data_IF_325410299029
#
_entry.id   IF_325410299029
#
_cell.length_a   1.000
_cell.length_b   1.000
_cell.length_c   1.000
_cell.angle_alpha   90.00
_cell.angle_beta   90.00
_cell.angle_gamma   90.00
#
_symmetry.space_group_name_H-M   'P 1'
#
loop_
_entity.id
_entity.type
_entity.pdbx_description
1 polymer ?
#
# COMPACT_ATOMS: atom_id res chain seq x y z
N UNK A 1 22.70 -0.31 3.51
CA UNK A 1 22.30 -2.20 3.09
C UNK A 1 24.01 -2.67 3.36
N UNK A 2 24.39 -3.64 3.38
CA UNK A 2 25.30 -4.55 4.09
C UNK A 2 26.71 -4.48 2.39
N UNK A 3 25.87 -4.13 1.45
CA UNK A 3 26.76 -3.48 0.40
C UNK A 3 27.93 -2.91 0.44
N UNK A 4 27.79 -1.80 1.23
CA UNK A 4 28.37 -0.63 1.46
C UNK A 4 29.37 -0.78 2.65
N UNK A 5 29.78 -1.70 3.47
CA UNK A 5 30.19 -2.30 4.33
C UNK A 5 31.92 -3.33 3.37
N UNK A 6 32.05 -2.84 2.32
CA UNK A 6 32.39 -3.57 1.74
C UNK A 6 32.24 -5.15 1.03
N UNK A 7 31.37 -5.69 1.33
CA UNK A 7 31.11 -6.61 0.91
C UNK A 7 30.85 -7.46 -0.45
N UNK A 8 31.07 -8.42 -1.23
CA UNK A 8 30.30 -8.59 -2.39
C UNK A 8 29.22 -8.07 -2.55
N UNK A 9 28.11 -8.32 -3.57
CA UNK A 9 27.09 -8.03 -3.96
C UNK A 9 25.94 -9.55 -3.33
N UNK A 10 27.25 -10.73 -3.98
CA UNK A 10 26.75 -12.09 -3.71
C UNK A 10 26.73 -12.19 -2.08
N UNK A 11 27.42 -11.87 -1.25
CA UNK A 11 27.35 -12.55 -0.25
C UNK A 11 26.81 -11.83 0.46
N UNK A 12 26.29 -10.45 0.27
CA UNK A 12 25.50 -9.08 0.63
C UNK A 12 24.27 -9.47 0.97
N UNK A 13 23.57 -9.92 -0.23
CA UNK A 13 22.57 -10.71 -0.46
C UNK A 13 22.12 -11.48 0.17
N UNK A 14 23.15 -12.79 -0.33
CA UNK A 14 22.84 -13.95 0.85
C UNK A 14 22.77 -13.95 2.33
N UNK A 15 23.34 -12.61 2.95
CA UNK A 15 23.02 -12.52 3.90
C UNK A 15 21.98 -11.59 4.53
N UNK A 16 21.80 -10.90 3.32
CA UNK A 16 20.34 -9.73 3.99
C UNK A 16 18.82 -11.19 3.54
N UNK A 17 19.56 -12.30 2.87
CA UNK A 17 18.11 -13.08 2.17
C UNK A 17 17.75 -12.97 1.17
N UNK A 18 18.37 -12.26 0.32
CA UNK A 18 17.34 -11.81 -0.80
C UNK A 18 18.77 -12.07 -2.14
N UNK A 19 18.08 -12.52 -3.30
CA UNK A 19 18.57 -12.85 -4.43
C UNK A 19 19.48 -11.34 -5.06
N UNK A 20 20.49 -12.20 -5.59
CA UNK A 20 21.85 -11.08 -5.78
C UNK A 20 20.69 -10.01 -7.20
N UNK A 21 19.93 -10.50 -7.96
CA UNK A 21 19.29 -9.85 -8.97
C UNK A 21 18.39 -8.92 -8.47
N UNK A 22 17.66 -9.19 -6.96
CA UNK A 22 17.05 -8.38 -6.40
C UNK A 22 17.80 -6.62 -5.46
N UNK A 23 18.47 -7.03 -4.74
CA UNK A 23 19.65 -6.48 -4.54
C UNK A 23 20.36 -5.56 -5.49
N UNK A 24 20.82 -5.91 -7.03
CA UNK A 24 20.93 -5.50 -7.85
C UNK A 24 20.01 -3.88 -8.67
N UNK A 25 18.75 -4.73 -8.61
CA UNK A 25 17.64 -3.58 -8.68
C UNK A 25 17.27 -2.01 -8.09
N UNK A 26 17.65 -2.86 -6.46
CA UNK A 26 17.29 -1.74 -5.34
C UNK A 26 19.12 -0.99 -5.61
N UNK A 27 19.81 -1.18 -5.57
CA UNK A 27 21.23 0.01 -5.98
C UNK A 27 20.96 0.31 -7.12
N UNK A 28 20.59 0.08 -7.95
CA UNK A 28 20.64 0.86 -9.88
C UNK A 28 18.94 1.79 -9.12
N UNK A 29 18.48 1.33 -8.31
CA UNK A 29 17.43 2.33 -8.63
C UNK A 29 17.82 3.16 -7.32
N UNK A 30 18.89 3.24 -6.80
CA UNK A 30 18.74 3.71 -5.34
C UNK A 30 17.88 4.01 -3.94
N UNK A 31 17.01 3.05 -4.01
CA UNK A 31 15.66 3.01 -3.41
C UNK A 31 15.36 1.96 -2.49
N UNK A 32 14.97 2.01 -1.19
CA UNK A 32 14.72 1.26 -0.31
C UNK A 32 13.33 -0.05 -1.20
N UNK A 33 13.67 -0.97 -0.40
CA UNK A 33 12.08 -2.07 -0.74
C UNK A 33 10.94 -1.37 -0.92
N UNK A 34 11.11 -0.92 0.21
CA UNK A 34 9.79 0.14 0.53
C UNK A 34 9.38 1.48 -0.12
N UNK A 35 10.42 2.03 -0.25
CA UNK A 35 10.25 3.36 -1.66
C UNK A 35 10.16 2.65 -2.99
N UNK A 36 10.26 1.46 -2.78
CA UNK A 36 9.56 0.87 -4.24
C UNK A 36 8.64 0.01 -4.30
N UNK A 37 7.96 0.24 -3.35
CA UNK A 37 6.79 -0.41 -3.22
C UNK A 37 5.88 0.29 -3.92
N UNK A 38 4.59 -0.26 -4.88
CA UNK A 38 3.92 0.77 -5.35
C UNK A 38 2.70 0.47 -4.46
N UNK A 39 1.82 1.57 -4.32
CA UNK A 39 0.77 1.38 -3.57
C UNK A 39 -0.34 0.44 -4.60
N UNK A 40 -0.78 -0.38 -4.09
CA UNK A 40 -2.53 -0.78 -5.02
C UNK A 40 -2.96 0.01 -4.53
N UNK A 41 -3.90 0.73 -5.38
CA UNK A 41 -4.99 1.36 -5.46
C UNK A 41 -6.32 0.52 -5.66
N UNK A 42 -6.29 -0.66 -5.62
CA UNK A 42 -7.41 -1.38 -6.36
C UNK A 42 -7.87 -2.43 -4.89
N UNK A 43 -9.17 -2.24 -4.73
CA UNK A 43 -9.74 -3.02 -4.26
C UNK A 43 -9.98 -5.01 -3.69
N UNK A 44 -9.55 -5.28 -2.64
CA UNK A 44 -9.17 -6.81 -2.87
C UNK A 44 -10.58 -7.70 -3.03
N UNK A 45 -11.70 -7.22 -2.92
CA UNK A 45 -12.44 -7.27 -2.45
C UNK A 45 -13.97 -5.78 -3.00
N UNK A 46 -15.00 -6.52 -3.79
CA UNK A 46 -16.42 -6.25 -4.58
C UNK A 46 -16.65 -5.57 -3.09
N UNK A 47 -17.14 -4.18 -3.78
CA UNK A 47 -17.93 -3.54 -2.43
C UNK A 47 -19.34 -4.51 -1.99
N UNK A 48 -19.29 -4.76 -0.63
CA UNK A 48 -19.90 -5.58 -0.43
C UNK A 48 -21.83 -4.97 0.28
N UNK A 49 -21.68 -3.59 -0.21
CA UNK A 49 -23.18 -2.59 0.11
C UNK A 49 -23.68 -2.55 -1.77
N UNK A 50 -23.26 -3.43 -2.62
CA UNK A 50 -23.39 -2.56 -4.06
C UNK A 50 -25.15 -2.73 -4.31
N UNK A 51 -25.40 -4.43 -3.72
CA UNK A 51 -26.73 -4.70 -3.84
C UNK A 51 -27.60 -3.99 -2.82
N UNK A 52 -27.29 -3.38 -1.98
CA UNK A 52 -27.86 -2.46 -0.89
C UNK A 52 -27.98 -1.17 -0.70
N UNK A 53 -27.30 -0.40 -2.16
CA UNK A 53 -27.31 0.51 -2.72
C UNK A 53 -28.30 1.25 -2.72
N UNK A 54 -29.33 1.27 -2.91
CA UNK A 54 -30.89 1.83 -2.91
C UNK A 54 -31.24 2.11 -1.57
N UNK A 55 -31.42 0.96 -0.31
CA UNK A 55 -31.92 0.88 0.87
C UNK A 55 -30.98 1.55 1.57
N UNK A 56 -29.72 1.92 1.37
CA UNK A 56 -28.68 2.65 1.93
C UNK A 56 -29.11 4.47 1.70
N UNK A 57 -29.77 4.60 0.65
CA UNK A 57 -29.87 5.68 0.57
C UNK A 57 -31.30 6.46 1.02
N UNK A 58 -32.18 5.56 1.14
CA UNK A 58 -33.61 5.68 1.49
C UNK A 58 -33.27 5.63 3.32
N UNK A 59 -32.37 5.01 3.67
CA UNK A 59 -32.39 5.20 5.28
C UNK A 59 -31.46 6.31 5.42
N UNK A 60 -30.51 7.27 4.35
CA UNK A 60 -30.21 8.64 4.76
C UNK A 60 -31.11 9.46 4.13
N UNK A 61 -31.64 9.40 3.26
CA UNK A 61 -32.75 10.56 3.10
C UNK A 61 -33.32 10.45 4.29
N UNK A 62 -34.28 9.19 5.29
CA UNK A 62 -34.91 9.49 6.16
C UNK A 62 -34.35 9.76 7.63
N UNK A 63 -33.15 10.12 7.53
CA UNK A 63 -32.50 10.73 8.94
C UNK A 63 -30.84 11.32 8.56
N UNK A 64 -31.34 12.82 7.70
CA UNK A 64 -30.70 13.48 7.24
C UNK A 64 -29.38 14.04 8.43
N UNK A 65 -29.77 13.83 9.45
CA UNK A 65 -28.65 14.23 10.91
C UNK A 65 -27.61 12.49 11.00
N UNK A 66 -27.90 11.92 10.29
CA UNK A 66 -26.70 10.66 10.39
C UNK A 66 -24.99 11.28 9.18
N UNK A 67 -25.86 12.11 8.14
CA UNK A 67 -24.87 12.53 7.13
C UNK A 67 -23.91 13.78 7.59
N UNK A 68 -23.89 14.11 8.86
CA UNK A 68 -23.66 15.78 9.29
C UNK A 68 -22.18 15.70 10.04
N UNK A 69 -21.52 14.03 10.10
CA UNK A 69 -20.48 14.34 10.26
C UNK A 69 -19.17 14.36 9.25
N UNK A 70 -19.18 15.41 8.47
CA UNK A 70 -18.72 15.85 7.56
C UNK A 70 -18.84 17.38 7.09
N UNK A 71 -18.81 17.85 8.44
CA UNK A 71 -18.34 19.56 8.50
C UNK A 71 -17.29 19.71 9.71
N UNK A 72 -16.40 19.81 9.97
CA UNK A 72 -15.03 19.81 10.46
C UNK A 72 -14.60 19.20 11.67
N UNK A 73 -13.13 19.19 11.06
CA UNK A 73 -11.70 18.83 11.38
C UNK A 73 -10.69 18.39 10.06
N UNK A 74 -9.95 19.67 9.95
CA UNK A 74 -8.51 19.83 9.31
C UNK A 74 -8.40 21.58 9.46
#
# INVERSE_FOLDING_TARGET
MLINKGLTQETASEKAGIAERTARKYLKEGKLPDELRKDHTWRTREDPFREDEDRIKEMLSDNPSLNENRTGQV
#
